data_IF_324582456392
#
_entry.id   IF_324582456392
#
_cell.length_a   1.000
_cell.length_b   1.000
_cell.length_c   1.000
_cell.angle_alpha   90.00
_cell.angle_beta   90.00
_cell.angle_gamma   90.00
#
_symmetry.space_group_name_H-M   'P 1'
#
loop_
_entity.id
_entity.type
_entity.pdbx_description
1 polymer ?
#
# COMPACT_ATOMS: atom_id res chain seq x y z
N UNK A 1 -9.04 15.80 17.08
CA UNK A 1 -10.23 15.07 16.30
C UNK A 1 -9.57 13.67 16.05
N UNK A 2 -10.18 12.60 16.59
CA UNK A 2 -9.93 11.14 16.22
C UNK A 2 -10.08 10.63 15.04
N UNK A 3 -9.87 10.91 13.74
CA UNK A 3 -10.11 10.51 12.88
C UNK A 3 -10.80 9.17 12.65
N UNK A 4 -11.45 8.36 13.11
CA UNK A 4 -12.32 6.73 13.01
C UNK A 4 -12.32 6.12 11.64
N UNK A 5 -12.63 7.22 10.25
CA UNK A 5 -12.58 6.74 9.23
C UNK A 5 -12.64 5.82 8.70
N UNK A 6 -11.03 5.33 9.04
CA UNK A 6 -10.24 4.37 8.47
C UNK A 6 -10.75 2.71 8.83
N UNK A 7 -10.79 3.52 10.79
CA UNK A 7 -11.43 1.83 11.71
C UNK A 7 -12.47 1.30 11.29
N UNK A 8 -13.31 2.35 11.18
CA UNK A 8 -14.76 2.21 10.18
C UNK A 8 -14.96 1.41 9.05
N UNK A 9 -13.84 1.83 7.84
CA UNK A 9 -13.96 1.11 6.88
C UNK A 9 -13.41 -0.29 6.93
N UNK A 10 -12.59 -0.19 7.72
CA UNK A 10 -11.97 -1.94 7.90
C UNK A 10 -12.94 -2.69 8.85
N UNK A 11 -13.62 -2.10 9.81
CA UNK A 11 -14.74 -3.10 10.05
C UNK A 11 -15.71 -3.75 9.32
N UNK A 12 -16.12 -2.23 8.29
CA UNK A 12 -17.33 -2.94 7.23
C UNK A 12 -16.68 -4.07 6.22
N UNK A 13 -15.71 -4.13 6.22
CA UNK A 13 -14.72 -5.24 5.41
C UNK A 13 -14.61 -6.91 6.44
N UNK A 14 -14.77 -6.45 8.04
CA UNK A 14 -14.34 -7.08 8.61
C UNK A 14 -12.79 -7.57 8.72
N UNK A 15 -12.05 -6.43 8.79
CA UNK A 15 -10.71 -6.49 8.52
C UNK A 15 -10.59 -6.39 9.89
N UNK A 16 -9.18 -6.72 10.17
CA UNK A 16 -8.16 -6.30 11.33
C UNK A 16 -7.16 -5.08 10.95
N UNK A 17 -6.36 -5.37 9.84
CA UNK A 17 -5.71 -4.19 9.21
C UNK A 17 -5.69 -3.69 8.06
N UNK A 18 -5.33 -3.47 7.59
CA UNK A 18 -4.95 -2.47 5.83
C UNK A 18 -3.09 -2.21 5.97
N UNK A 19 -2.75 -2.34 4.65
CA UNK A 19 -1.86 -1.47 4.41
C UNK A 19 -1.67 -0.80 3.35
N UNK A 20 -1.12 0.71 3.13
CA UNK A 20 -0.35 0.54 1.76
C UNK A 20 0.70 0.32 1.10
N UNK A 21 0.37 0.03 0.40
CA UNK A 21 2.12 -0.28 -0.78
C UNK A 21 1.67 -0.39 -2.06
N UNK A 22 3.22 0.12 -2.61
CA UNK A 22 3.42 0.63 -4.21
C UNK A 22 4.33 -0.42 -4.63
N UNK A 23 4.58 -0.52 -6.10
CA UNK A 23 4.98 -1.08 -7.08
C UNK A 23 6.29 -0.37 -7.39
N UNK A 24 6.03 0.92 -8.21
CA UNK A 24 6.56 2.01 -8.67
C UNK A 24 7.47 2.73 -7.81
N UNK A 25 8.36 3.33 -9.02
CA UNK A 25 9.19 4.18 -8.78
C UNK A 25 10.61 2.89 -7.99
N UNK A 26 10.92 1.83 -8.43
CA UNK A 26 11.99 1.41 -7.61
C UNK A 26 13.01 2.08 -6.85
N UNK A 27 13.36 1.32 -5.44
CA UNK A 27 14.61 2.30 -5.26
C UNK A 27 14.72 3.94 -5.71
N UNK A 28 13.07 4.57 -5.43
CA UNK A 28 13.54 5.80 -5.69
C UNK A 28 13.67 6.35 -7.43
N UNK A 29 13.75 5.34 -7.81
CA UNK A 29 14.07 5.99 -9.81
C UNK A 29 12.96 6.00 -10.11
N UNK A 30 12.88 6.97 -10.88
CA UNK A 30 11.64 7.36 -11.73
C UNK A 30 11.71 6.91 -13.16
N UNK A 31 10.94 6.11 -12.87
CA UNK A 31 10.40 5.24 -14.70
C UNK A 31 9.18 5.52 -15.23
N UNK A 32 9.67 5.36 -16.61
CA UNK A 32 7.97 5.73 -17.31
C UNK A 32 6.70 5.33 -16.81
N UNK A 33 5.80 5.70 -17.51
CA UNK A 33 4.43 5.21 -16.75
C UNK A 33 4.12 3.91 -17.35
N UNK A 34 4.37 3.18 -18.53
CA UNK A 34 4.20 2.60 -19.04
C UNK A 34 5.17 0.85 -18.05
N UNK A 35 6.59 1.29 -17.07
CA UNK A 35 7.14 0.32 -16.92
C UNK A 35 6.21 0.37 -15.52
N UNK A 36 6.14 1.75 -14.87
CA UNK A 36 5.39 1.73 -13.71
C UNK A 36 4.05 0.73 -13.58
N UNK A 37 3.01 1.28 -14.68
CA UNK A 37 1.47 0.23 -15.01
C UNK A 37 2.40 -1.43 -14.84
N UNK A 38 3.60 -1.75 -15.72
CA UNK A 38 3.71 -3.35 -15.55
C UNK A 38 3.74 -3.75 -14.15
N UNK A 39 4.58 -2.90 -13.76
CA UNK A 39 4.90 -3.30 -11.70
C UNK A 39 3.94 -3.02 -10.95
N UNK A 40 2.67 -2.06 -11.43
CA UNK A 40 1.39 -1.89 -10.71
C UNK A 40 0.66 -3.51 -10.76
N UNK A 41 0.68 -3.79 -12.47
CA UNK A 41 0.01 -4.79 -12.52
C UNK A 41 0.01 -6.16 -11.90
N UNK A 42 1.46 -6.20 -11.62
CA UNK A 42 2.65 -7.23 -11.17
C UNK A 42 1.91 -7.42 -9.74
N UNK A 43 1.92 -6.01 -8.94
CA UNK A 43 1.61 -6.17 -7.23
C UNK A 43 0.15 -6.54 -7.36
N UNK A 44 -0.67 -6.33 -8.25
CA UNK A 44 -2.67 -6.54 -8.35
C UNK A 44 -2.60 -7.85 -8.41
N UNK A 45 -1.65 -8.56 -9.78
CA UNK A 45 -1.72 -9.91 -9.60
C UNK A 45 -1.36 -10.49 -8.18
N UNK A 46 -0.64 -10.27 -7.77
CA UNK A 46 -0.15 -10.80 -6.37
C UNK A 46 -1.10 -10.93 -5.06
N UNK A 47 -1.63 -9.35 -5.00
CA UNK A 47 -3.10 -9.31 -4.75
C UNK A 47 -4.08 -10.05 -4.74
N UNK A 48 -4.53 -10.22 -5.66
CA UNK A 48 -5.87 -11.00 -6.26
C UNK A 48 -5.68 -12.43 -5.99
N UNK A 49 -4.44 -13.09 -6.36
CA UNK A 49 -3.73 -14.68 -6.18
C UNK A 49 -3.87 -14.57 -4.89
N UNK A 50 -3.25 -13.72 -3.72
CA UNK A 50 -3.79 -13.97 -1.95
C UNK A 50 -4.99 -13.79 -2.06
N UNK A 51 -6.23 -13.66 -2.90
CA UNK A 51 -7.33 -13.53 -2.19
C UNK A 51 -7.81 -12.12 -1.66
N UNK A 52 -7.17 -11.67 -1.54
CA UNK A 52 -7.11 -10.00 -0.56
C UNK A 52 -8.20 -9.02 -0.93
N UNK A 53 -9.22 -8.48 -0.18
CA UNK A 53 -9.99 -7.28 -0.59
C UNK A 53 -8.66 -6.17 -0.16
N UNK A 54 -8.86 -5.02 -1.67
CA UNK A 54 -8.24 -4.28 -1.59
C UNK A 54 -9.22 -2.93 -2.52
N UNK A 55 -8.49 -1.41 -2.05
CA UNK A 55 -8.78 -0.24 -2.75
C UNK A 55 -7.84 0.12 -3.53
N UNK A 56 -7.80 0.43 -4.63
CA UNK A 56 -6.60 1.38 -5.69
C UNK A 56 -6.82 2.70 -4.84
N UNK A 57 -5.66 3.53 -4.17
CA UNK A 57 -5.22 4.37 -3.43
C UNK A 57 -4.21 5.15 -4.33
N UNK A 58 -3.85 6.21 -3.85
CA UNK A 58 -2.84 7.22 -4.19
C UNK A 58 -1.96 7.79 -3.13
N UNK A 59 -0.68 7.74 -3.17
CA UNK A 59 0.62 8.51 -2.61
C UNK A 59 0.86 9.61 -3.00
N UNK A 60 0.60 10.75 -2.28
CA UNK A 60 0.61 12.12 -2.63
C UNK A 60 1.55 13.10 -1.66
N UNK A 61 2.13 14.02 -2.21
CA UNK A 61 2.94 14.62 -1.11
C UNK A 61 1.91 16.10 -0.58
N UNK A 62 1.73 17.04 -0.18
CA UNK A 62 0.72 18.26 0.39
C UNK A 62 0.65 19.00 -0.44
N UNK A 63 1.61 19.41 -1.33
CA UNK A 63 1.91 20.38 -2.29
C UNK A 63 1.22 19.61 -3.97
N UNK A 64 1.47 18.64 -3.98
CA UNK A 64 0.91 17.80 -4.92
C UNK A 64 1.33 17.90 -6.13
N UNK A 65 3.25 18.16 -6.18
CA UNK A 65 3.99 18.04 -7.04
C UNK A 65 4.27 16.40 -7.31
N UNK A 66 4.68 15.56 -7.04
CA UNK A 66 4.55 14.20 -6.40
C UNK A 66 3.24 13.31 -6.09
N UNK A 67 3.19 12.21 -7.25
CA UNK A 67 2.02 11.17 -6.32
C UNK A 67 2.55 10.11 -7.42
N UNK A 68 1.93 8.78 -6.45
CA UNK A 68 1.88 7.76 -7.12
C UNK A 68 0.71 7.11 -6.47
N UNK A 69 0.49 6.36 -7.75
CA UNK A 69 -0.67 5.21 -7.62
C UNK A 69 -0.17 3.73 -6.49
N UNK A 70 -0.66 3.64 -6.09
CA UNK A 70 -0.99 2.32 -4.89
C UNK A 70 -2.14 1.67 -4.07
N UNK A 71 -2.07 0.28 -3.66
CA UNK A 71 -2.93 -0.15 -3.45
C UNK A 71 -3.30 -0.11 -1.31
N UNK A 72 -4.47 -0.18 -1.06
CA UNK A 72 -4.83 -0.05 -0.03
C UNK A 72 -5.42 -1.56 0.38
N UNK A 73 -4.49 -3.03 0.69
CA UNK A 73 -4.93 -3.97 1.03
C UNK A 73 -5.07 -4.07 2.36
N UNK A 74 -6.19 -5.13 2.50
CA UNK A 74 -6.85 -5.35 3.86
C UNK A 74 -5.99 -7.08 4.28
N UNK A 75 -6.07 -7.31 5.40
CA UNK A 75 -5.51 -8.11 6.11
C UNK A 75 -4.33 -8.49 5.76
N UNK A 76 -3.36 -7.68 4.99
CA UNK A 76 -2.02 -7.92 4.44
C UNK A 76 -1.13 -8.17 5.88
N UNK A 77 -0.64 -8.95 6.50
CA UNK A 77 0.12 -9.15 7.34
C UNK A 77 1.39 -8.47 7.40
N UNK A 78 1.64 -7.77 8.85
CA UNK A 78 3.39 -6.71 8.48
C UNK A 78 4.77 -7.55 7.82
N UNK A 79 4.38 -8.89 8.08
CA UNK A 79 6.02 -9.69 7.84
C UNK A 79 5.44 -10.24 6.05
N UNK A 80 4.54 -10.16 5.54
CA UNK A 80 3.93 -10.48 3.89
C UNK A 80 4.07 -9.16 3.59
N UNK A 81 3.65 -7.70 4.23
CA UNK A 81 3.93 -6.62 3.73
C UNK A 81 5.54 -6.02 3.24
N UNK A 82 5.80 -6.57 4.75
CA UNK A 82 7.89 -6.40 4.29
C UNK A 82 8.08 -6.88 3.62
N UNK A 83 7.92 -8.29 2.87
CA UNK A 83 8.68 -9.03 2.26
C UNK A 83 7.77 -8.02 0.83
N UNK A 84 6.72 -8.23 0.41
CA UNK A 84 6.20 -7.33 -0.91
C UNK A 84 6.79 -6.15 -0.93
N UNK A 85 7.01 -5.29 0.02
CA UNK A 85 7.91 -4.08 -0.20
C UNK A 85 9.02 -4.37 -0.71
N UNK A 86 10.25 -5.61 0.29
CA UNK A 86 11.39 -5.78 -0.58
C UNK A 86 11.45 -5.98 -2.21
N UNK A 87 10.37 -7.26 -2.20
CA UNK A 87 9.66 -7.66 -3.42
C UNK A 87 9.82 -6.65 -4.74
N UNK A 88 9.37 -5.54 -4.34
CA UNK A 88 8.79 -4.72 -5.12
C UNK A 88 9.95 -3.18 -5.28
N UNK A 89 11.22 -3.36 -4.76
CA UNK A 89 11.88 -2.95 -4.24
C UNK A 89 11.67 -1.53 -3.80
N UNK A 90 10.92 -1.06 -2.89
CA UNK A 90 9.76 -0.17 -2.03
C UNK A 90 10.79 0.37 -1.08
N UNK A 91 11.06 1.24 -0.54
CA UNK A 91 11.82 2.16 0.33
C UNK A 91 10.56 1.82 1.59
N UNK A 92 9.73 2.02 1.52
CA UNK A 92 8.67 1.87 2.63
C UNK A 92 7.15 1.29 2.30
N UNK A 93 6.66 1.14 3.21
CA UNK A 93 4.88 1.12 3.36
C UNK A 93 4.19 1.35 4.34
N UNK A 94 3.41 1.40 4.11
CA UNK A 94 2.15 1.98 5.38
C UNK A 94 0.90 1.14 6.46
N UNK A 95 1.86 0.73 7.15
CA UNK A 95 1.05 -0.32 8.48
C UNK A 95 -0.25 0.56 8.97
N UNK A 96 -0.94 -0.12 8.90
CA UNK A 96 -2.79 0.25 9.68
C UNK A 96 -3.35 -0.60 10.50
N UNK A 97 -3.08 -0.53 11.50
CA UNK A 97 -3.59 -1.45 12.97
C UNK A 97 -4.83 -0.79 12.47
N UNK A 98 -5.73 -2.35 13.24
CA UNK A 98 -7.61 -1.62 13.44
C UNK A 98 -8.20 -0.59 14.55
N UNK A 99 -7.30 0.04 15.10
CA UNK A 99 -7.66 1.50 15.41
C UNK A 99 -7.68 2.45 14.43
N UNK A 100 -6.83 2.33 13.27
CA UNK A 100 -6.77 3.09 11.93
C UNK A 100 -5.62 4.06 12.05
N UNK A 101 -4.70 3.74 13.02
CA UNK A 101 -3.86 4.79 13.44
C UNK A 101 -2.24 4.56 12.59
N UNK A 102 -2.34 4.73 11.48
CA UNK A 102 -1.33 4.71 10.44
C UNK A 102 0.20 4.75 10.58
N UNK A 103 1.43 3.99 10.31
CA UNK A 103 2.68 4.54 10.38
C UNK A 103 3.48 4.01 9.35
N UNK A 104 4.56 5.43 9.33
CA UNK A 104 5.08 4.45 7.81
C UNK A 104 6.32 3.19 8.34
N UNK A 105 6.85 2.11 8.21
CA UNK A 105 7.39 0.83 8.12
C UNK A 105 8.08 1.36 6.86
N UNK A 106 10.15 1.40 7.43
CA UNK A 106 11.00 1.33 6.35
C UNK A 106 11.36 -0.03 6.03
N UNK A 107 11.48 -0.36 4.77
CA UNK A 107 12.15 -1.68 4.63
C UNK A 107 13.54 -1.49 4.41
N UNK A 108 14.36 -2.94 5.20
CA UNK A 108 15.28 -3.13 5.44
C UNK A 108 16.54 -3.53 4.12
#
# INVERSE_FOLDING_TARGET
MIHQGLGLLLASFNAQSACLISASNPLGQILTEDENLDRRMQLLSKIEQARLNYFVARHENAVQSWAQDCYLVFDLGALAASRWAQEFDQFAWVDIPPNGCASVIFSD
#
